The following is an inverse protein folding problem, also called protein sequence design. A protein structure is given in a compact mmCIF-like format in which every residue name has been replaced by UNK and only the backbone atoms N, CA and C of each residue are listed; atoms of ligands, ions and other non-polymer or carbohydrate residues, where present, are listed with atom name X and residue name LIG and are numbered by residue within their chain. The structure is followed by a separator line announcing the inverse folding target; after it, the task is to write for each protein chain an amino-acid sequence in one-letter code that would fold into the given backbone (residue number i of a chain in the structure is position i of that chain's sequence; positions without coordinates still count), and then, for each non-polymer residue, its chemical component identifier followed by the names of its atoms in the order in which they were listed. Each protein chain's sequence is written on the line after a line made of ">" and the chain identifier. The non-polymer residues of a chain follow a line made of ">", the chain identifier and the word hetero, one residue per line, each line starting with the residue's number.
data_IF_549220606634
#
_entry.id   IF_549220606634
#
_cell.length_a   1.000
_cell.length_b   1.000
_cell.length_c   1.000
_cell.angle_alpha   90.00
_cell.angle_beta   90.00
_cell.angle_gamma   90.00
#
_symmetry.space_group_name_H-M   'P 1'
#
loop_
_entity.id
_entity.type
_entity.pdbx_description
1 polymer ?
#
# COMPACT_ATOMS: atom_id res chain seq x y z
N UNK A 1 -18.37 -8.72 -0.76
CA UNK A 1 -19.71 -9.01 -1.84
C UNK A 1 -19.15 -8.09 -2.86
N UNK A 2 -19.35 -7.88 -4.42
CA UNK A 2 -19.22 -7.11 -5.33
C UNK A 2 -20.11 -5.81 -4.75
N UNK A 3 -19.35 -4.48 -4.70
CA UNK A 3 -20.05 -3.12 -4.56
C UNK A 3 -20.48 -2.51 -5.59
N UNK A 4 -21.78 -2.37 -6.22
CA UNK A 4 -22.16 -1.54 -6.90
C UNK A 4 -21.94 -0.01 -7.24
N UNK A 5 -21.47 0.78 -8.01
CA UNK A 5 -20.91 1.83 -8.23
C UNK A 5 -21.68 2.63 -9.40
N UNK A 6 -22.97 3.59 -9.65
CA UNK A 6 -22.98 4.11 -10.64
C UNK A 6 -22.10 5.13 -10.73
N UNK A 7 -22.07 5.40 -12.22
CA UNK A 7 -21.19 6.93 -12.24
C UNK A 7 -22.58 7.71 -13.41
N UNK A 8 -22.25 9.21 -13.20
CA UNK A 8 -23.78 9.82 -14.07
C UNK A 8 -22.53 10.11 -15.33
N UNK A 9 -23.29 11.02 -16.16
CA UNK A 9 -22.30 11.64 -17.34
C UNK A 9 -21.85 13.35 -16.62
N UNK A 10 -20.71 13.00 -16.54
CA UNK A 10 -20.21 13.77 -15.85
C UNK A 10 -18.53 12.90 -16.08
N UNK A 11 -17.10 13.67 -16.26
CA UNK A 11 -16.13 13.24 -15.53
C UNK A 11 -15.51 13.40 -14.28
N UNK A 12 -16.32 13.01 -13.27
CA UNK A 12 -15.74 13.27 -11.95
C UNK A 12 -16.00 11.58 -10.95
N UNK A 13 -14.39 11.34 -11.09
CA UNK A 13 -13.77 10.15 -10.49
C UNK A 13 -14.45 9.77 -9.12
N UNK A 14 -14.85 8.98 -8.67
CA UNK A 14 -15.05 7.96 -7.39
C UNK A 14 -13.59 6.95 -7.27
N UNK A 15 -12.81 7.79 -5.90
CA UNK A 15 -12.30 7.13 -5.82
C UNK A 15 -11.98 5.87 -5.29
N UNK A 16 -11.97 4.85 -5.25
CA UNK A 16 -12.07 3.43 -4.90
C UNK A 16 -10.52 3.15 -4.25
N UNK A 17 -10.49 2.64 -2.98
CA UNK A 17 -8.93 1.82 -2.60
C UNK A 17 -8.35 0.88 -3.47
N UNK A 18 -6.92 0.87 -3.60
CA UNK A 18 -6.30 -0.36 -4.61
C UNK A 18 -5.23 -0.78 -4.17
N UNK A 19 -4.92 -1.74 -4.23
CA UNK A 19 -3.77 -3.03 -3.77
C UNK A 19 -3.68 -4.07 -4.14
N UNK A 20 -2.50 -4.74 -3.81
CA UNK A 20 -2.01 -6.18 -4.46
C UNK A 20 -1.39 -6.19 -5.87
N UNK A 21 -1.38 -4.36 -7.05
CA UNK A 21 -0.89 -4.18 -7.93
C UNK A 21 -2.13 -4.81 -9.30
N UNK A 22 -2.78 -5.30 -8.45
CA UNK A 22 -4.41 -5.05 -9.75
C UNK A 22 -5.67 -4.71 -9.48
N UNK A 23 -6.38 -4.21 -10.10
CA UNK A 23 -7.63 -3.27 -10.01
C UNK A 23 -8.92 -4.88 -10.69
N UNK A 24 -9.69 -5.66 -10.34
CA UNK A 24 -10.84 -6.07 -11.06
C UNK A 24 -12.20 -5.40 -11.11
N UNK A 25 -12.65 -5.12 -12.24
CA UNK A 25 -14.12 -4.44 -11.61
C UNK A 25 -15.01 -5.09 -13.49
N UNK A 26 -16.01 -5.10 -13.22
CA UNK A 26 -17.40 -5.21 -14.10
C UNK A 26 -17.70 -3.76 -14.76
N UNK A 27 -17.92 -3.33 -15.58
CA UNK A 27 -18.39 -2.15 -16.21
C UNK A 27 -19.89 -2.46 -17.16
N UNK A 28 -20.51 -1.60 -16.97
CA UNK A 28 -22.22 -1.52 -17.83
C UNK A 28 -22.21 -0.01 -18.07
N UNK A 29 -21.58 0.33 -19.31
CA UNK A 29 -21.48 1.11 -19.81
C UNK A 29 -22.11 1.65 -21.63
N UNK A 30 -22.68 2.20 -22.50
CA UNK A 30 -22.97 2.73 -23.57
C UNK A 30 -20.93 2.81 -24.41
N UNK A 31 -20.11 3.68 -23.94
CA UNK A 31 -18.93 3.84 -23.93
C UNK A 31 -18.04 4.48 -23.21
N UNK A 32 -17.26 5.07 -23.28
CA UNK A 32 -16.09 5.99 -22.48
C UNK A 32 -16.26 5.64 -21.46
N UNK A 33 -16.11 4.54 -20.50
CA UNK A 33 -15.69 3.86 -19.36
C UNK A 33 -13.82 4.22 -18.98
N UNK A 34 -13.70 5.16 -17.97
CA UNK A 34 -12.75 5.57 -17.63
C UNK A 34 -12.11 5.50 -15.92
N UNK A 35 -10.75 5.32 -15.90
CA UNK A 35 -10.21 4.57 -14.69
C UNK A 35 -9.22 5.57 -14.47
N UNK A 36 -8.59 6.18 -13.56
CA UNK A 36 -7.47 6.96 -13.43
C UNK A 36 -6.87 6.20 -11.73
N UNK A 37 -5.07 6.03 -12.06
CA UNK A 37 -4.43 5.01 -11.42
C UNK A 37 -4.19 6.13 -10.68
N UNK A 38 -3.91 6.50 -9.58
CA UNK A 38 -3.43 7.62 -8.67
C UNK A 38 -3.04 6.97 -7.04
N UNK A 39 -2.17 8.29 -6.46
CA UNK A 39 -1.23 7.83 -5.17
C UNK A 39 -2.05 8.22 -4.10
N UNK A 40 -3.41 9.25 -4.84
CA UNK A 40 -4.34 9.68 -3.63
C UNK A 40 -6.17 9.65 -4.27
N UNK A 41 -6.63 9.80 -3.18
CA UNK A 41 -8.40 9.98 -3.99
C UNK A 41 -8.51 11.12 -4.43
N UNK A 42 -8.04 11.40 -5.38
CA UNK A 42 -7.58 12.87 -6.15
C UNK A 42 -7.14 12.89 -7.96
N UNK A 43 -7.55 13.30 -8.74
CA UNK A 43 -7.39 13.59 -10.29
C UNK A 43 -5.90 14.11 -10.58
N UNK A 44 -5.12 14.34 -9.75
CA UNK A 44 -3.95 15.05 -9.26
C UNK A 44 -2.62 14.19 -9.84
N UNK A 45 -1.75 14.78 -10.52
CA UNK A 45 -0.59 14.45 -11.03
C UNK A 45 -0.01 13.59 -9.47
N UNK A 46 1.36 12.93 -10.10
CA UNK A 46 1.46 12.33 -11.33
C UNK A 46 0.14 11.08 -11.44
N UNK A 47 -0.39 11.14 -12.57
CA UNK A 47 -1.53 10.48 -12.76
C UNK A 47 -1.85 9.80 -13.69
N UNK A 48 -2.34 8.08 -14.19
CA UNK A 48 -2.45 7.66 -15.44
C UNK A 48 -3.81 7.25 -15.79
N UNK A 49 -4.51 7.49 -16.53
CA UNK A 49 -6.07 7.56 -17.06
C UNK A 49 -5.75 6.71 -18.18
N UNK A 50 -6.97 5.29 -17.72
CA UNK A 50 -6.68 4.53 -19.24
C UNK A 50 -8.98 4.63 -19.37
N UNK A 51 -8.73 4.90 -20.39
CA UNK A 51 -9.67 5.16 -21.44
C UNK A 51 -10.27 3.85 -21.81
N UNK A 52 -11.34 2.81 -21.91
CA UNK A 52 -12.01 1.64 -22.40
C UNK A 52 -13.14 2.11 -22.82
N UNK A 53 -13.27 1.57 -24.32
CA UNK A 53 -14.71 1.98 -25.47
C UNK A 53 -14.54 3.63 -25.47
N UNK A 54 -13.59 4.56 -26.19
CA UNK A 54 -13.57 5.88 -25.96
C UNK A 54 -13.72 5.95 -27.47
N UNK A 55 -14.44 7.34 -27.72
CA UNK A 55 -14.63 7.59 -29.13
C UNK A 55 -15.67 6.97 -30.19
N UNK A 56 -16.60 6.99 -29.11
CA UNK A 56 -18.05 5.77 -29.49
C UNK A 56 -17.57 4.35 -29.63
N UNK A 57 -16.84 3.79 -28.66
CA UNK A 57 -16.71 2.91 -28.19
C UNK A 57 -16.01 2.21 -29.46
N UNK A 58 -14.80 2.58 -29.97
CA UNK A 58 -14.03 2.66 -31.03
C UNK A 58 -13.02 1.81 -30.64
N UNK A 59 -12.28 2.63 -29.23
CA UNK A 59 -10.66 2.17 -29.19
C UNK A 59 -10.96 2.93 -27.62
N UNK A 60 -9.45 2.14 -26.81
CA UNK A 60 -8.92 2.34 -25.39
C UNK A 60 -7.56 2.49 -25.67
N UNK A 61 -7.54 3.52 -24.34
CA UNK A 61 -5.51 4.45 -24.65
C UNK A 61 -5.46 4.45 -23.18
N UNK A 62 -4.36 4.46 -22.86
CA UNK A 62 -3.74 5.24 -21.92
C UNK A 62 -3.34 6.47 -21.92
N UNK A 63 -3.31 7.19 -20.90
CA UNK A 63 -2.63 8.91 -21.20
C UNK A 63 -1.74 8.81 -19.98
N UNK A 64 -0.59 9.58 -19.89
CA UNK A 64 -0.01 10.03 -18.47
C UNK A 64 -0.42 11.63 -18.15
N UNK A 65 -0.65 12.10 -17.06
CA UNK A 65 -1.25 13.16 -16.53
C UNK A 65 -1.49 14.20 -17.26
N UNK A 66 -2.81 13.24 -17.68
CA UNK A 66 -3.90 14.47 -18.74
C UNK A 66 -2.99 14.90 -20.08
N UNK A 67 -1.88 14.84 -20.73
CA UNK A 67 -1.35 15.18 -21.56
C UNK A 67 -1.94 14.42 -23.20
N UNK A 68 -0.90 14.80 -24.17
CA UNK A 68 -1.49 14.55 -25.33
C UNK A 68 0.38 14.49 -26.16
N UNK A 69 0.63 13.44 -26.82
CA UNK A 69 -0.38 12.47 -27.47
C UNK A 69 -0.38 11.17 -26.25
N UNK A 70 -1.91 10.16 -26.30
CA UNK A 70 -1.78 9.38 -25.23
C UNK A 70 -0.48 8.07 -25.36
N UNK A 71 0.06 7.66 -24.48
CA UNK A 71 1.13 6.85 -24.26
C UNK A 71 1.03 5.38 -25.25
N UNK A 72 -0.50 5.39 -25.30
CA UNK A 72 -0.40 3.87 -25.64
C UNK A 72 -2.53 4.22 -26.21
N UNK A 73 -2.10 3.51 -28.05
CA UNK A 73 -3.80 3.68 -28.63
C UNK A 73 -4.04 2.45 -29.10
N UNK A 74 -4.96 1.49 -28.72
CA UNK A 74 -5.45 0.52 -29.26
C UNK A 74 -7.12 0.32 -29.56
N UNK A 75 -7.21 0.01 -31.48
CA UNK A 75 -8.58 -0.58 -31.31
C UNK A 75 -9.07 -1.07 -30.65
N UNK A 76 -10.50 -1.00 -30.52
CA UNK A 76 -11.27 -2.08 -29.43
C UNK A 76 -12.54 -1.77 -29.91
N UNK A 77 -13.36 -2.19 -30.99
CA UNK A 77 -14.37 -1.63 -31.35
C UNK A 77 -15.75 -2.29 -30.88
N UNK A 78 -16.83 -1.75 -30.18
CA UNK A 78 -17.43 -1.94 -29.01
C UNK A 78 -17.17 -3.34 -27.93
N UNK A 79 -16.22 -2.64 -27.21
CA UNK A 79 -15.30 -3.09 -25.97
C UNK A 79 -16.60 -3.53 -25.07
N UNK A 80 -16.86 -1.99 -24.78
CA UNK A 80 -18.09 -1.97 -23.87
C UNK A 80 -19.47 -2.37 -24.06
N UNK A 81 -20.98 -2.13 -23.39
CA UNK A 81 -21.85 -3.03 -23.81
C UNK A 81 -22.75 -1.56 -22.85
N UNK A 82 -24.11 -1.63 -23.33
CA UNK A 82 -24.78 -0.88 -22.37
C UNK A 82 -25.84 -1.87 -21.82
N UNK A 83 -26.33 -3.20 -22.35
CA UNK A 83 -26.82 -3.96 -22.11
C UNK A 83 -26.26 -5.20 -20.62
N UNK A 84 -25.09 -5.18 -20.70
CA UNK A 84 -24.63 -6.46 -20.27
C UNK A 84 -23.43 -5.76 -18.87
N UNK A 85 -23.31 -6.39 -18.05
CA UNK A 85 -21.90 -5.94 -17.56
C UNK A 85 -20.50 -6.66 -18.37
N UNK A 86 -19.80 -6.17 -18.39
CA UNK A 86 -18.21 -6.79 -19.03
C UNK A 86 -16.68 -6.54 -18.03
N UNK A 87 -16.48 -7.30 -17.85
CA UNK A 87 -15.26 -7.51 -16.65
C UNK A 87 -13.92 -7.28 -17.46
N UNK A 88 -13.00 -6.89 -16.40
CA UNK A 88 -12.14 -6.28 -16.99
C UNK A 88 -11.39 -6.17 -15.90
N UNK A 89 -9.86 -5.49 -16.00
CA UNK A 89 -8.46 -6.29 -14.98
C UNK A 89 -7.85 -4.95 -15.44
N UNK A 90 -7.19 -3.92 -14.59
CA UNK A 90 -5.90 -3.27 -14.94
C UNK A 90 -4.91 -3.94 -13.91
N UNK A 91 -3.46 -4.26 -14.10
CA UNK A 91 -2.66 -4.28 -13.53
C UNK A 91 -1.27 -3.73 -13.69
N UNK A 92 -0.73 -3.27 -12.45
CA UNK A 92 0.55 -2.48 -12.80
C UNK A 92 1.90 -3.39 -12.01
N UNK A 93 2.65 -3.95 -12.14
CA UNK A 93 3.65 -4.75 -11.83
C UNK A 93 4.65 -4.07 -12.50
N UNK A 94 5.90 -4.31 -11.30
CA UNK A 94 7.10 -4.09 -12.79
C UNK A 94 7.25 -2.70 -13.36
N UNK A 95 6.50 -1.57 -12.71
CA UNK A 95 6.63 0.08 -13.47
C UNK A 95 5.76 -0.59 -14.71
N UNK A 96 4.90 -1.54 -15.20
CA UNK A 96 4.45 -2.30 -16.39
C UNK A 96 2.65 -1.93 -16.16
N UNK A 97 2.08 -0.58 -16.24
CA UNK A 97 0.52 -0.93 -16.47
C UNK A 97 0.13 -2.04 -17.75
N UNK A 98 -1.10 -2.54 -17.29
CA UNK A 98 -1.91 -3.56 -18.33
C UNK A 98 -2.78 -3.08 -18.29
N UNK A 99 -3.90 -3.80 -19.17
CA UNK A 99 -5.39 -4.44 -19.23
C UNK A 99 -5.83 -4.92 -19.76
N UNK A 100 -6.58 -6.01 -19.24
CA UNK A 100 -7.30 -7.30 -20.13
C UNK A 100 -8.67 -7.19 -19.62
N UNK A 101 -9.17 -8.48 -20.23
CA UNK A 101 -10.63 -9.18 -20.14
C UNK A 101 -10.35 -9.97 -18.92
N UNK A 102 -11.42 -10.23 -18.23
CA UNK A 102 -11.55 -10.98 -17.06
C UNK A 102 -11.43 -12.00 -17.40
N UNK A 103 -11.23 -12.95 -16.95
CA UNK A 103 -10.60 -14.55 -17.36
C UNK A 103 -9.14 -14.69 -18.07
N UNK A 104 -9.39 -13.53 -18.88
CA UNK A 104 -8.24 -13.72 -19.87
C UNK A 104 -6.47 -13.44 -18.83
N UNK A 105 -5.92 -14.54 -19.69
CA UNK A 105 -4.16 -14.00 -18.84
C UNK A 105 -3.58 -12.64 -19.78
N UNK A 106 -4.53 -12.30 -20.89
CA UNK A 106 -3.61 -11.40 -21.97
C UNK A 106 -3.99 -10.37 -22.06
N UNK A 107 -3.20 -9.02 -22.05
CA UNK A 107 -3.29 -7.47 -22.30
C UNK A 107 -3.48 -7.55 -23.58
N UNK A 108 -4.97 -6.22 -23.50
CA UNK A 108 -4.93 -5.56 -24.67
C UNK A 108 -4.45 -4.02 -24.84
N UNK A 109 -4.37 -3.68 -23.69
CA UNK A 109 -3.02 -2.68 -23.63
C UNK A 109 -2.08 -3.16 -22.63
N UNK A 110 -0.66 -2.49 -22.92
CA UNK A 110 0.24 -2.65 -22.11
C UNK A 110 1.39 -1.26 -22.64
N UNK A 111 1.93 -0.65 -21.24
CA UNK A 111 2.67 0.78 -21.23
C UNK A 111 3.80 0.62 -20.26
N UNK A 112 5.09 0.36 -20.23
CA UNK A 112 6.33 0.53 -19.65
C UNK A 112 6.21 2.00 -19.01
N UNK A 113 6.34 2.25 -17.64
CA UNK A 113 6.44 3.37 -17.63
C UNK A 113 7.58 3.95 -16.55
N UNK A 114 8.91 3.12 -16.95
CA UNK A 114 10.20 2.84 -16.48
C UNK A 114 9.96 3.56 -14.93
N UNK A 115 9.04 4.28 -14.53
CA UNK A 115 8.64 4.85 -12.90
C UNK A 115 7.59 4.77 -12.74
N UNK A 116 7.02 3.62 -12.27
CA UNK A 116 5.03 4.25 -11.74
C UNK A 116 5.52 4.44 -9.84
N UNK A 117 4.44 6.01 -9.86
CA UNK A 117 3.90 5.98 -8.62
C UNK A 117 3.72 4.40 -8.02
N UNK A 118 3.18 4.90 -6.39
CA UNK A 118 2.40 4.13 -6.02
C UNK A 118 1.17 3.96 -6.09
N UNK A 119 0.47 3.54 -7.05
CA UNK A 119 -1.25 3.41 -7.24
C UNK A 119 -2.04 2.71 -5.99
N UNK A 120 -2.22 3.73 -5.55
CA UNK A 120 -2.91 3.24 -4.27
C UNK A 120 -4.71 3.64 -4.49
N UNK A 121 -5.30 3.90 -5.30
CA UNK A 121 -6.05 4.17 -5.77
C UNK A 121 -6.77 4.24 -7.27
N UNK A 122 -7.95 3.85 -7.20
CA UNK A 122 -8.50 3.78 -8.86
C UNK A 122 -9.79 4.71 -8.66
N UNK A 123 -9.72 5.97 -9.27
CA UNK A 123 -10.75 6.40 -9.65
C UNK A 123 -11.53 5.66 -10.75
N UNK A 124 -13.34 5.65 -10.86
CA UNK A 124 -13.67 5.21 -11.78
C UNK A 124 -14.72 6.70 -12.47
N UNK A 125 -15.06 6.86 -13.48
CA UNK A 125 -16.09 7.67 -14.17
C UNK A 125 -16.76 6.82 -15.04
N UNK A 126 -17.39 8.05 -15.90
CA UNK A 126 -17.75 7.73 -17.10
C UNK A 126 -17.96 8.89 -17.92
N UNK A 127 -17.43 8.85 -19.43
CA UNK A 127 -16.99 10.46 -19.70
C UNK A 127 -18.12 10.69 -20.41
N UNK A 128 -18.55 11.92 -20.71
CA UNK A 128 -19.35 13.05 -21.66
C UNK A 128 -20.84 12.11 -22.61
N UNK A 129 -21.40 11.97 -22.61
CA UNK A 129 -22.60 11.45 -22.95
C UNK A 129 -22.50 9.91 -23.24
N UNK A 130 -22.11 9.54 -21.86
CA UNK A 130 -22.01 7.82 -21.35
C UNK A 130 -22.53 8.00 -19.57
N UNK A 131 -23.23 7.22 -18.84
CA UNK A 131 -23.44 7.02 -17.66
C UNK A 131 -23.13 5.14 -17.75
N UNK A 132 -22.78 4.93 -16.66
CA UNK A 132 -22.18 3.27 -16.07
C UNK A 132 -22.49 3.31 -14.73
N UNK A 133 -23.02 1.73 -14.79
CA UNK A 133 -22.97 0.67 -13.53
C UNK A 133 -21.42 0.06 -13.57
N UNK A 134 -21.01 0.20 -12.61
CA UNK A 134 -19.90 -0.97 -11.75
C UNK A 134 -19.72 -1.57 -10.94
N UNK A 135 -19.07 -2.74 -11.07
CA UNK A 135 -19.35 -3.46 -10.00
C UNK A 135 -17.88 -3.92 -10.00
N UNK A 136 -17.18 -3.66 -8.30
CA UNK A 136 -15.69 -4.12 -7.78
C UNK A 136 -16.13 -4.73 -6.74
N UNK A 137 -15.29 -5.98 -6.56
CA UNK A 137 -15.00 -7.06 -5.91
C UNK A 137 -14.90 -6.48 -4.33
N UNK A 138 -16.19 -6.49 -3.90
CA UNK A 138 -15.77 -5.61 -2.06
C UNK A 138 -15.63 -6.48 -1.68
N UNK A 139 -14.39 -6.77 -0.62
CA UNK A 139 -13.85 -7.05 0.58
C UNK A 139 -13.68 -5.78 1.09
N UNK A 140 -13.44 -5.51 2.92
CA UNK A 140 -12.85 -3.94 3.14
C UNK A 140 -13.73 -2.97 3.04
N UNK A 141 -14.31 -2.30 3.39
CA UNK A 141 -15.23 -0.86 3.46
C UNK A 141 -16.04 -0.56 5.07
N UNK A 142 -15.14 0.45 5.63
CA UNK A 142 -15.65 0.96 6.62
C UNK A 142 -15.85 2.22 6.38
N UNK A 143 -17.47 3.08 6.68
CA UNK A 143 -18.01 4.43 6.65
C UNK A 143 -17.23 5.71 7.22
N UNK A 144 -16.90 6.61 6.31
CA UNK A 144 -16.69 7.95 6.95
C UNK A 144 -15.85 8.36 8.00
N UNK A 145 -15.30 9.77 8.10
CA UNK A 145 -15.64 10.61 7.45
C UNK A 145 -14.19 11.65 7.48
N UNK A 146 -14.37 12.72 6.26
CA UNK A 146 -12.85 13.04 5.71
C UNK A 146 -12.48 13.92 7.00
N UNK A 147 -11.15 13.95 7.16
CA UNK A 147 -10.00 15.03 7.65
C UNK A 147 -8.69 14.69 8.06
N UNK A 148 -7.93 15.31 7.03
CA UNK A 148 -6.21 15.58 7.06
C UNK A 148 -5.39 14.33 6.54
N UNK A 149 -4.57 15.18 5.29
CA UNK A 149 -3.57 14.40 5.09
C UNK A 149 -2.56 13.15 5.29
N UNK A 150 -2.60 12.50 4.11
CA UNK A 150 -1.23 11.04 4.09
C UNK A 150 -1.40 10.25 2.90
N UNK A 151 0.59 10.07 2.78
CA UNK A 151 0.86 8.89 1.67
C UNK A 151 2.10 8.63 2.06
N UNK A 152 2.60 7.85 1.64
CA UNK A 152 2.28 6.36 0.60
C UNK A 152 2.70 5.21 1.43
N UNK A 153 3.68 4.22 1.33
CA UNK A 153 3.14 3.27 0.84
C UNK A 153 4.63 1.56 0.29
N UNK A 154 4.49 0.54 0.74
CA UNK A 154 3.41 -0.82 0.79
C UNK A 154 3.86 -1.91 1.31
N UNK A 155 2.78 -3.12 1.40
CA UNK A 155 3.40 -4.28 1.90
C UNK A 155 2.50 -5.33 3.61
N UNK A 156 1.46 -5.30 3.28
CA UNK A 156 0.65 -5.79 4.92
C UNK A 156 0.45 -4.57 5.77
N UNK A 157 -0.96 -4.81 6.51
CA UNK A 157 -1.86 -3.40 6.22
C UNK A 157 -0.72 -2.50 7.37
N UNK A 158 -0.95 -1.39 6.64
CA UNK A 158 0.65 -0.70 7.35
C UNK A 158 0.85 -0.49 5.49
N UNK A 159 2.21 0.22 5.62
CA UNK A 159 2.73 0.08 4.14
C UNK A 159 4.35 0.70 4.57
N UNK A 160 5.11 -0.20 4.43
CA UNK A 160 6.74 0.01 4.17
C UNK A 160 7.42 0.44 3.14
N UNK A 161 7.98 1.93 3.42
CA UNK A 161 8.41 2.84 2.67
C UNK A 161 9.72 3.14 2.31
N UNK A 162 10.58 2.76 1.41
CA UNK A 162 12.25 2.88 1.62
C UNK A 162 12.74 4.09 1.59
N UNK A 163 13.61 4.46 2.66
CA UNK A 163 14.09 5.57 3.18
C UNK A 163 15.45 5.56 3.41
N UNK A 164 16.51 6.59 4.07
CA UNK A 164 17.40 6.70 4.52
C UNK A 164 18.11 7.75 4.76
N UNK A 165 19.55 7.81 5.45
CA UNK A 165 20.11 8.67 6.30
C UNK A 165 18.94 9.61 7.07
N UNK A 166 18.04 8.84 7.80
CA UNK A 166 17.34 10.05 8.74
C UNK A 166 16.01 10.66 8.03
N UNK A 167 15.75 10.00 7.36
CA UNK A 167 14.19 10.57 6.27
C UNK A 167 13.50 9.69 7.02
N UNK A 168 12.64 10.26 7.31
CA UNK A 168 10.83 10.16 7.79
C UNK A 168 9.91 10.27 6.45
N UNK A 169 9.34 9.13 5.75
CA UNK A 169 8.40 9.08 4.94
C UNK A 169 6.94 9.65 5.40
N UNK A 170 6.62 10.45 4.93
CA UNK A 170 5.57 10.93 5.37
C UNK A 170 4.37 9.85 6.15
N UNK A 171 3.34 10.32 7.42
CA UNK A 171 2.77 9.12 8.02
C UNK A 171 3.79 7.79 8.54
N UNK A 172 4.68 8.21 8.63
CA UNK A 172 5.52 6.79 9.58
C UNK A 172 4.96 6.83 10.77
N UNK A 173 4.63 5.62 10.96
CA UNK A 173 3.65 5.30 12.20
C UNK A 173 4.79 5.51 13.54
N UNK A 174 4.14 6.24 14.34
CA UNK A 174 5.02 6.51 15.82
C UNK A 174 4.90 5.04 16.27
N UNK A 175 6.02 4.78 16.84
CA UNK A 175 6.63 3.71 17.08
C UNK A 175 6.64 3.75 18.96
N UNK A 176 7.15 5.09 19.16
CA UNK A 176 7.66 4.61 20.14
C UNK A 176 8.38 6.25 20.73
N UNK A 177 9.07 6.43 21.59
CA UNK A 177 9.43 7.76 21.93
C UNK A 177 11.03 7.80 23.13
N UNK A 178 12.05 8.44 22.29
CA UNK A 178 13.10 8.71 23.07
C UNK A 178 13.54 9.86 24.10
N UNK A 179 12.83 10.21 25.28
CA UNK A 179 13.34 11.15 25.78
C UNK A 179 12.55 12.59 25.51
N UNK A 180 13.34 12.97 24.23
CA UNK A 180 13.54 14.14 23.21
C UNK A 180 12.67 13.73 21.96
N UNK A 181 13.00 12.53 21.59
CA UNK A 181 12.57 12.29 20.21
C UNK A 181 11.54 11.39 20.08
N UNK A 182 10.71 11.29 19.16
CA UNK A 182 9.79 10.93 18.02
C UNK A 182 10.55 9.59 17.15
N UNK A 183 10.14 8.01 17.96
CA UNK A 183 10.48 7.15 17.12
C UNK A 183 9.57 6.48 16.08
N UNK A 184 10.51 6.38 14.94
CA UNK A 184 9.31 5.54 13.93
C UNK A 184 9.42 4.01 13.76
N UNK A 185 8.34 3.23 13.16
CA UNK A 185 8.55 1.69 12.88
C UNK A 185 9.18 2.04 11.82
N UNK A 186 10.43 0.93 11.63
CA UNK A 186 11.52 0.64 10.70
C UNK A 186 11.96 -0.44 10.27
N UNK A 187 12.24 -1.17 9.20
CA UNK A 187 13.00 -2.45 9.32
C UNK A 187 14.12 -2.29 8.23
N UNK A 188 15.19 -3.03 8.69
CA UNK A 188 16.53 -3.01 7.88
C UNK A 188 16.83 -4.91 7.49
N UNK A 189 17.51 -4.73 6.61
CA UNK A 189 18.40 -5.99 6.18
C UNK A 189 19.87 -6.53 7.13
N UNK A 190 19.69 -7.46 8.28
CA UNK A 190 20.90 -7.73 8.70
C UNK A 190 21.77 -9.18 8.64
N UNK A 191 22.44 -9.77 8.15
CA UNK A 191 23.01 -11.02 8.29
C UNK A 191 22.17 -11.92 7.58
N UNK A 192 21.27 -11.54 6.45
CA UNK A 192 20.34 -12.28 5.60
C UNK A 192 18.59 -12.57 6.38
N UNK A 193 18.69 -12.39 7.66
CA UNK A 193 17.41 -11.73 8.38
C UNK A 193 16.86 -10.04 7.51
N UNK A 194 15.15 -9.84 7.48
CA UNK A 194 14.95 -8.62 7.48
C UNK A 194 14.13 -8.38 9.08
N UNK A 195 14.60 -7.30 9.50
CA UNK A 195 13.85 -7.00 11.24
C UNK A 195 13.41 -6.07 11.06
N UNK A 196 12.25 -6.01 12.14
CA UNK A 196 11.47 -4.86 12.32
C UNK A 196 12.72 -3.83 13.15
N UNK A 197 12.57 -2.68 13.60
CA UNK A 197 12.98 -2.19 14.79
C UNK A 197 12.82 -0.38 14.82
N UNK A 198 13.79 0.60 15.09
CA UNK A 198 13.04 1.85 15.79
C UNK A 198 13.79 2.81 14.37
N UNK A 199 13.65 3.54 14.21
CA UNK A 199 14.39 4.50 12.82
C UNK A 199 14.42 5.88 13.84
N UNK A 200 15.80 6.37 14.39
CA UNK A 200 16.07 6.96 15.21
C UNK A 200 16.31 8.46 14.24
N UNK A 201 15.66 9.62 13.85
CA UNK A 201 15.87 10.62 12.99
C UNK A 201 16.80 11.20 12.65
N UNK A 202 17.31 11.64 14.33
CA UNK A 202 18.60 12.46 14.04
C UNK A 202 19.74 12.04 14.66
N UNK A 203 19.64 10.35 14.75
CA UNK A 203 20.88 9.67 14.39
C UNK A 203 21.26 8.93 13.30
N UNK A 204 20.07 9.26 12.12
CA UNK A 204 20.74 9.19 10.78
C UNK A 204 19.93 7.56 10.28
N UNK A 205 19.67 7.04 11.17
CA UNK A 205 19.62 5.63 11.34
C UNK A 205 18.27 4.76 11.57
N UNK A 206 18.05 3.16 11.13
CA UNK A 206 17.18 2.98 12.24
C UNK A 206 18.23 1.55 12.94
N UNK A 207 17.86 1.64 14.31
CA UNK A 207 18.65 0.60 14.92
C UNK A 207 17.51 -0.89 14.73
N UNK A 208 18.05 -2.20 14.80
CA UNK A 208 17.57 -3.33 15.11
C UNK A 208 17.99 -4.27 15.77
N UNK A 209 17.57 -4.96 16.95
CA UNK A 209 18.03 -5.91 17.48
C UNK A 209 18.56 -7.04 16.88
N UNK A 210 19.74 -7.87 17.12
CA UNK A 210 20.39 -8.97 16.59
C UNK A 210 21.64 -9.52 17.37
N UNK A 211 21.72 -11.25 17.46
CA UNK A 211 22.53 -11.68 17.95
C UNK A 211 23.43 -11.02 19.32
N UNK A 212 22.66 -9.94 19.68
CA UNK A 212 23.23 -9.55 21.50
C UNK A 212 23.11 -8.44 20.95
N UNK A 213 22.90 -7.61 20.46
CA UNK A 213 23.71 -6.30 19.99
C UNK A 213 22.27 -5.26 19.05
N UNK A 214 22.78 -4.26 19.09
CA UNK A 214 21.76 -2.91 18.52
C UNK A 214 22.35 -2.84 17.45
N UNK A 215 22.15 -2.80 16.19
CA UNK A 215 22.82 -2.77 14.65
C UNK A 215 22.32 -1.50 14.19
N UNK A 216 23.03 -0.41 13.87
CA UNK A 216 22.51 0.81 13.08
C UNK A 216 22.42 0.37 11.68
N UNK A 217 21.67 0.93 11.01
CA UNK A 217 21.17 0.75 9.33
C UNK A 217 21.08 2.03 8.61
N UNK A 218 21.88 2.41 7.83
CA UNK A 218 21.19 4.00 7.08
C UNK A 218 20.36 3.73 6.23
N UNK A 219 20.00 2.69 5.53
CA UNK A 219 19.09 2.31 4.51
C UNK A 219 17.92 1.47 4.99
N UNK A 220 16.78 1.48 4.94
CA UNK A 220 15.92 1.14 5.37
C UNK A 220 14.48 1.02 5.03
N UNK A 221 13.23 0.90 5.55
CA UNK A 221 12.36 1.05 5.16
C UNK A 221 10.88 1.43 6.52
N UNK A 222 10.39 2.17 6.06
CA UNK A 222 9.77 2.66 7.01
C UNK A 222 7.97 2.34 6.93
N UNK A 223 7.14 1.85 7.78
CA UNK A 223 5.96 1.49 8.20
C UNK A 223 5.27 2.46 8.49
N UNK A 224 4.65 3.49 7.42
CA UNK A 224 3.45 4.07 7.30
C UNK A 224 2.07 3.57 7.14
N UNK A 225 1.49 4.69 7.22
CA UNK A 225 -0.29 4.92 6.90
C UNK A 225 -0.84 3.38 7.48
N UNK A 226 -0.61 2.86 8.85
CA UNK A 226 -0.99 1.48 9.23
C UNK A 226 -1.99 1.61 9.80
N UNK A 227 -2.89 1.02 9.60
CA UNK A 227 -4.78 0.86 9.80
C UNK A 227 -4.91 0.00 10.82
N UNK A 228 -4.11 0.22 12.53
CA UNK A 228 -4.01 -0.63 13.63
C UNK A 228 -3.93 -0.35 15.18
N UNK A 229 -3.38 -1.18 15.84
CA UNK A 229 -3.39 -0.47 17.36
C UNK A 229 -2.65 -1.45 18.39
N UNK A 230 -2.08 -0.86 19.39
CA UNK A 230 -1.03 -1.90 20.13
C UNK A 230 -2.01 -2.46 21.15
N UNK A 231 -1.62 -4.15 21.01
CA UNK A 231 -2.54 -4.91 22.05
C UNK A 231 -1.19 -5.55 23.17
N UNK A 232 -1.53 -5.19 24.58
CA UNK A 232 -0.54 -5.91 25.27
C UNK A 232 -0.21 -7.68 25.89
N UNK A 233 0.40 -8.01 25.71
CA UNK A 233 1.01 -9.52 25.64
C UNK A 233 2.03 -9.75 26.36
N UNK A 234 1.81 -11.25 26.90
CA UNK A 234 2.66 -11.70 27.95
C UNK A 234 2.73 -13.00 27.51
N UNK A 235 4.26 -13.50 27.30
CA UNK A 235 4.74 -14.83 26.59
C UNK A 235 4.49 -14.23 25.30
N UNK A 236 4.84 -15.26 24.50
CA UNK A 236 4.45 -15.82 22.76
C UNK A 236 3.55 -15.67 22.50
N UNK A 237 2.23 -15.67 23.15
CA UNK A 237 0.91 -15.51 23.07
C UNK A 237 0.56 -14.51 21.73
N UNK A 238 0.70 -15.02 20.23
CA UNK A 238 0.92 -13.97 19.24
C UNK A 238 -0.58 -13.61 18.52
N UNK A 239 -1.17 -12.48 18.78
CA UNK A 239 -2.57 -12.26 18.38
C UNK A 239 -2.74 -12.92 17.42
N UNK A 240 -3.75 -13.19 16.53
CA UNK A 240 -4.16 -13.65 15.20
C UNK A 240 -4.54 -12.64 14.29
N UNK A 241 -4.31 -11.17 14.72
CA UNK A 241 -4.20 -10.19 13.68
C UNK A 241 -2.93 -9.29 13.95
N UNK A 242 -1.52 -9.45 14.31
CA UNK A 242 -0.57 -9.21 14.34
C UNK A 242 0.14 -9.70 13.11
N UNK A 243 0.51 -8.60 12.30
CA UNK A 243 1.19 -8.54 10.84
C UNK A 243 2.63 -9.14 10.87
N UNK A 244 3.17 -10.00 10.15
CA UNK A 244 4.55 -10.07 9.58
C UNK A 244 5.07 -8.91 9.11
N UNK A 245 6.05 -8.37 9.62
CA UNK A 245 7.10 -6.99 9.80
C UNK A 245 8.10 -7.32 9.22
N UNK A 246 8.67 -8.74 9.44
CA UNK A 246 10.12 -9.34 8.64
C UNK A 246 9.78 -10.70 8.99
N UNK A 247 11.33 -11.47 8.27
CA UNK A 247 11.44 -12.65 8.65
C UNK A 247 12.95 -12.92 9.24
N UNK A 248 12.79 -13.75 9.15
CA UNK A 248 14.55 -15.04 9.83
C UNK A 248 15.07 -15.09 8.43
N UNK A 249 15.81 -15.50 8.37
CA UNK A 249 16.95 -16.25 7.16
C UNK A 249 16.32 -18.03 7.25
N UNK A 250 16.11 -18.18 8.24
CA UNK A 250 15.21 -19.79 8.19
C UNK A 250 14.00 -19.53 8.14
N UNK A 251 13.16 -18.23 7.55
CA UNK A 251 11.79 -18.23 7.10
C UNK A 251 10.77 -18.12 8.53
N UNK A 252 10.86 -17.85 9.87
CA UNK A 252 10.51 -17.41 11.20
C UNK A 252 9.66 -15.84 10.79
N UNK A 253 8.57 -15.88 10.83
CA UNK A 253 7.84 -14.21 10.50
C UNK A 253 8.35 -13.88 11.79
N UNK A 254 8.80 -12.36 11.58
CA UNK A 254 9.08 -11.70 13.09
C UNK A 254 7.69 -10.89 13.05
N UNK A 255 7.70 -9.47 13.51
CA UNK A 255 6.17 -9.24 14.02
C UNK A 255 7.22 -7.96 14.89
N UNK A 256 6.23 -6.40 15.01
CA UNK A 256 6.65 -5.52 15.20
C UNK A 256 5.98 -5.60 16.87
N UNK A 257 7.20 -5.14 17.89
CA UNK A 257 6.62 -5.31 19.17
C UNK A 257 7.00 -4.10 19.63
N UNK A 258 6.58 -3.46 20.71
CA UNK A 258 7.25 -2.21 21.57
C UNK A 258 7.65 -2.90 22.94
N UNK A 259 8.55 -2.44 23.94
CA UNK A 259 8.81 -2.60 25.23
C UNK A 259 8.75 -0.99 26.12
N UNK A 260 8.67 -0.63 27.01
CA UNK A 260 9.01 0.47 27.85
C UNK A 260 10.40 -0.16 28.95
N UNK A 261 11.06 1.07 28.84
CA UNK A 261 12.65 0.68 28.94
C UNK A 261 13.30 1.93 29.24
N UNK A 262 13.69 2.11 30.69
CA UNK A 262 14.27 3.60 31.00
C UNK A 262 13.27 4.71 31.11
N UNK A 263 12.24 4.32 30.82
CA UNK A 263 11.58 5.83 30.99
C UNK A 263 11.03 6.23 29.01
N UNK A 264 12.12 5.68 27.90
CA UNK A 264 11.74 5.57 26.99
C UNK A 264 10.61 4.36 26.61
N UNK A 265 9.85 4.62 25.42
CA UNK A 265 8.94 3.57 24.88
C UNK A 265 9.86 2.73 23.48
N UNK A 266 10.20 2.06 23.50
CA UNK A 266 11.02 1.66 22.42
C UNK A 266 10.39 0.44 21.50
N UNK A 267 10.85 0.60 20.09
CA UNK A 267 9.84 -0.61 19.17
C UNK A 267 11.17 -1.77 18.96
N UNK A 268 11.11 -2.75 18.69
CA UNK A 268 11.49 -3.98 18.09
C UNK A 268 11.17 -4.83 17.30
N UNK A 269 11.59 -6.63 17.44
CA UNK A 269 11.28 -8.05 17.10
C UNK A 269 11.01 -8.06 17.70
N UNK A 270 9.53 -9.00 17.66
CA UNK A 270 8.56 -10.11 18.13
C UNK A 270 8.90 -11.69 17.66
N UNK A 271 9.50 -12.28 18.40
CA UNK A 271 10.18 -13.41 17.57
C UNK A 271 9.37 -14.84 18.46
N UNK A 272 8.21 -15.62 17.45
CA UNK A 272 7.32 -15.96 18.46
C UNK A 272 8.16 -17.48 18.94
N UNK A 273 9.21 -17.91 18.14
CA UNK A 273 9.65 -19.06 19.05
C UNK A 273 10.40 -19.22 20.09
N UNK A 274 11.01 -18.05 20.52
CA UNK A 274 11.57 -17.58 21.27
C UNK A 274 10.34 -16.81 22.28
N UNK A 275 9.51 -16.68 22.17
CA UNK A 275 8.08 -15.96 23.16
C UNK A 275 8.85 -14.61 23.41
N UNK A 276 9.40 -13.39 22.91
CA UNK A 276 9.46 -12.26 23.00
C UNK A 276 9.75 -11.49 22.21
N UNK A 277 9.88 -9.74 22.60
CA UNK A 277 9.96 -8.51 21.93
C UNK A 277 11.54 -8.79 22.21
N UNK A 278 12.46 -8.44 21.59
CA UNK A 278 13.47 -7.83 21.75
C UNK A 278 13.98 -6.39 21.27
N UNK A 279 13.87 -5.14 21.71
CA UNK A 279 14.61 -4.07 21.93
C UNK A 279 16.12 -3.67 21.42
N UNK A 280 16.60 -3.37 20.52
CA UNK A 280 17.90 -2.85 20.64
C UNK A 280 17.81 -1.47 21.02
N UNK A 281 18.86 -1.38 22.69
CA UNK A 281 18.77 0.12 23.17
C UNK A 281 20.18 -0.04 23.60
N UNK A 282 20.72 1.05 24.07
CA UNK A 282 22.30 1.30 24.82
C UNK A 282 23.49 0.79 23.85
N UNK A 283 23.27 -0.14 22.71
CA UNK A 283 24.16 -1.25 22.20
C UNK A 283 23.66 -2.69 22.11
N UNK A 284 23.02 -2.96 23.16
CA UNK A 284 22.56 -3.96 23.53
C UNK A 284 21.28 -4.76 23.03
N UNK A 285 21.33 -5.66 22.57
CA UNK A 285 19.35 -6.75 22.73
C UNK A 285 18.95 -6.81 23.73
N UNK A 286 17.96 -6.42 24.18
CA UNK A 286 17.37 -6.71 25.34
C UNK A 286 16.17 -7.51 25.08
N UNK A 287 15.59 -8.24 26.00
CA UNK A 287 14.81 -9.21 26.02
C UNK A 287 13.32 -9.08 26.91
N UNK A 288 12.31 -8.53 26.23
CA UNK A 288 11.38 -8.55 27.15
C UNK A 288 10.04 -9.85 26.99
N UNK A 289 9.38 -10.05 28.34
CA UNK A 289 8.78 -11.39 28.01
C UNK A 289 6.96 -10.39 28.01
N UNK A 290 6.97 -9.09 28.75
CA UNK A 290 5.47 -8.65 28.71
C UNK A 290 5.86 -7.36 27.47
N UNK A 291 5.07 -7.41 26.60
CA UNK A 291 5.37 -5.94 25.55
C UNK A 291 3.67 -5.99 24.99
N UNK A 292 3.98 -4.80 24.36
CA UNK A 292 2.73 -4.23 23.42
C UNK A 292 3.44 -5.15 21.78
N UNK A 293 2.03 -5.97 20.88
CA UNK A 293 2.44 -6.26 19.45
C UNK A 293 1.55 -5.16 19.00
N UNK A 294 2.19 -4.73 17.44
CA UNK A 294 1.33 -4.36 16.38
C UNK A 294 0.07 -4.90 15.69
N UNK A 295 -1.32 -4.56 15.83
CA UNK A 295 -2.31 -5.51 15.08
C UNK A 295 -2.85 -4.75 14.11
N UNK A 296 -3.48 -5.22 12.82
CA UNK A 296 -4.05 -4.24 12.52
C UNK A 296 -5.65 -4.71 13.01
N UNK A 297 -6.28 -3.26 11.98
CA UNK A 297 -7.76 -3.54 12.66
C UNK A 297 -8.72 -4.51 11.76
#
# INVERSE_FOLDING_TARGET
>A
MPIEINTPDRLEYQFQPASGGVFTFKVRAPKDAHLALTSQPSPSAPIFEIFLGGWENSKSVIRKDGQKPDVVEVPTPGILNAGEFRGFWVRWYDNVITVGHEGDAAAFLSYDAGFLFPVNYVGICTGWGASGTWLIDGDSAPSAPIMGFAPPSGTGPGCWVPAANGQVPPNALEGGFDSSEQLYIARARHEGDLIPGKLHPSHGVTYVAWGGGEHGHSEYEVLCAAGGHWVPVQGGNIPPQAVPAGETSEGEPLFVGRATHDGTVTVGKVQPSHGCCYIPYGGEELAFKEFEIYVSN
#
